data_IF_060272610009
#
_entry.id   IF_060272610009
#
_cell.length_a   1.000
_cell.length_b   1.000
_cell.length_c   1.000
_cell.angle_alpha   90.00
_cell.angle_beta   90.00
_cell.angle_gamma   90.00
#
_symmetry.space_group_name_H-M   'P 1'
#
loop_
_entity.id
_entity.type
_entity.pdbx_description
1 polymer ?
#
# COMPACT_ATOMS: atom_id res chain seq x y z
N UNK A 1 -33.88 13.85 26.24
CA UNK A 1 -32.92 13.51 25.22
C UNK A 1 -31.36 14.18 24.96
N UNK A 2 -31.30 14.62 26.31
CA UNK A 2 -29.70 15.27 26.24
C UNK A 2 -28.80 14.14 26.33
N UNK A 3 -28.54 12.72 26.74
CA UNK A 3 -27.22 11.99 26.53
C UNK A 3 -27.33 10.56 25.26
N UNK A 4 -28.09 10.74 24.84
CA UNK A 4 -28.23 9.51 23.82
C UNK A 4 -28.46 9.97 23.15
N UNK A 5 -28.58 11.44 22.51
CA UNK A 5 -28.29 12.08 21.36
C UNK A 5 -26.30 12.54 21.11
N UNK A 6 -25.68 12.72 22.28
CA UNK A 6 -24.76 13.02 22.74
C UNK A 6 -23.49 11.95 21.93
N UNK A 7 -24.05 10.63 22.85
CA UNK A 7 -23.76 9.16 22.19
C UNK A 7 -23.83 8.95 20.81
N UNK A 8 -25.07 9.11 20.16
CA UNK A 8 -24.93 9.19 18.95
C UNK A 8 -23.10 9.49 18.83
N UNK A 9 -23.75 11.44 18.75
CA UNK A 9 -22.95 12.02 18.09
C UNK A 9 -21.27 11.67 18.21
N UNK A 10 -20.84 11.24 19.33
CA UNK A 10 -19.63 11.16 19.47
C UNK A 10 -19.26 9.33 19.41
N UNK A 11 -20.12 8.43 18.84
CA UNK A 11 -19.91 7.15 18.09
C UNK A 11 -20.18 7.72 16.69
N UNK A 12 -20.57 8.41 16.31
CA UNK A 12 -20.69 8.77 14.70
C UNK A 12 -19.48 8.97 14.51
N UNK A 13 -18.77 10.62 15.37
CA UNK A 13 -17.63 10.95 15.17
C UNK A 13 -16.24 9.78 15.31
N UNK A 14 -16.01 9.17 16.37
CA UNK A 14 -15.60 8.02 16.43
C UNK A 14 -15.20 7.33 15.03
N UNK A 15 -16.54 6.56 14.46
CA UNK A 15 -16.53 6.13 13.32
C UNK A 15 -15.40 7.03 12.25
N UNK A 16 -15.88 7.69 11.80
CA UNK A 16 -15.73 9.22 10.98
C UNK A 16 -13.71 9.16 11.32
N UNK A 17 -13.51 9.10 12.52
CA UNK A 17 -12.31 9.34 12.55
C UNK A 17 -11.43 7.80 12.24
N UNK A 18 -11.81 7.04 12.92
CA UNK A 18 -11.33 5.26 12.12
C UNK A 18 -11.64 5.14 10.78
N UNK A 19 -12.52 5.89 10.08
CA UNK A 19 -12.36 5.87 8.46
C UNK A 19 -11.47 6.27 7.61
N UNK A 20 -11.41 7.89 7.95
CA UNK A 20 -9.65 8.92 8.20
C UNK A 20 -8.49 8.14 7.72
N UNK A 21 -8.19 7.55 9.57
CA UNK A 21 -7.23 7.02 10.08
C UNK A 21 -7.06 5.83 8.59
N UNK A 22 -8.02 4.55 8.24
CA UNK A 22 -7.96 3.96 7.66
C UNK A 22 -7.30 4.34 6.12
N UNK A 23 -8.06 5.35 5.45
CA UNK A 23 -7.38 6.37 4.55
C UNK A 23 -6.49 6.12 4.16
N UNK A 24 -6.11 6.97 5.29
CA UNK A 24 -4.80 7.53 5.55
C UNK A 24 -3.60 6.73 5.20
N UNK A 25 -3.74 5.27 6.19
CA UNK A 25 -2.75 4.36 6.17
C UNK A 25 -2.86 3.29 4.69
N UNK A 26 -4.04 3.03 4.58
CA UNK A 26 -4.34 3.19 3.12
C UNK A 26 -3.31 3.10 1.58
N UNK A 27 -3.30 4.60 1.86
CA UNK A 27 -2.64 6.10 1.11
C UNK A 27 -0.89 5.51 1.29
N UNK A 28 -0.68 5.31 2.81
CA UNK A 28 0.55 5.44 3.11
C UNK A 28 1.34 4.50 3.01
N UNK A 29 0.79 2.95 3.24
CA UNK A 29 0.83 1.86 2.48
C UNK A 29 1.21 1.51 0.47
N UNK A 30 0.13 2.52 0.13
CA UNK A 30 -0.09 2.41 -1.51
C UNK A 30 1.34 3.63 -2.17
N UNK A 31 1.89 4.36 -1.27
CA UNK A 31 2.72 5.10 -1.75
C UNK A 31 4.16 4.33 -1.14
N UNK A 32 4.10 3.61 -0.11
CA UNK A 32 5.39 2.98 0.28
C UNK A 32 5.24 1.89 -0.36
N UNK A 33 4.49 0.94 -1.07
CA UNK A 33 4.88 0.42 -2.14
C UNK A 33 5.12 0.30 -3.48
N UNK A 34 4.86 1.82 -3.36
CA UNK A 34 5.38 2.26 -5.00
C UNK A 34 6.88 2.60 -4.85
N UNK A 35 7.33 3.03 -3.93
CA UNK A 35 8.73 3.38 -3.40
C UNK A 35 9.68 2.63 -3.50
N UNK A 36 9.02 1.33 -2.59
CA UNK A 36 9.64 -0.16 -2.33
C UNK A 36 9.74 -0.77 -3.78
N UNK A 37 8.64 -0.69 -4.87
CA UNK A 37 8.75 -1.37 -6.32
C UNK A 37 9.84 -0.59 -6.79
N UNK A 38 9.65 0.92 -7.40
CA UNK A 38 11.10 1.61 -7.56
C UNK A 38 12.21 1.44 -6.88
N UNK A 39 12.67 1.14 -6.06
CA UNK A 39 13.88 1.17 -5.57
C UNK A 39 14.28 -0.75 -6.09
N UNK A 40 13.55 -1.56 -6.19
CA UNK A 40 13.61 -2.81 -6.28
C UNK A 40 14.45 -2.91 -7.51
N UNK A 41 13.23 -2.45 -8.30
CA UNK A 41 13.67 -1.85 -9.98
C UNK A 41 14.83 -1.27 -10.33
N UNK A 42 15.21 -0.62 -9.78
CA UNK A 42 16.61 0.08 -9.80
C UNK A 42 17.50 -0.67 -9.18
N UNK A 43 17.34 -1.18 -8.10
CA UNK A 43 18.62 -1.74 -8.09
C UNK A 43 18.80 -3.36 -8.71
N UNK A 44 17.66 -3.87 -9.05
CA UNK A 44 18.02 -5.15 -10.06
C UNK A 44 18.43 -4.62 -11.65
N UNK A 45 18.30 -3.37 -12.08
CA UNK A 45 18.49 -2.40 -13.33
C UNK A 45 20.37 -2.13 -13.12
N UNK A 46 20.67 -2.16 -12.35
CA UNK A 46 22.27 -1.86 -11.15
C UNK A 46 22.98 -3.07 -11.62
N UNK A 47 22.16 -4.27 -10.93
CA UNK A 47 22.65 -5.24 -10.54
C UNK A 47 22.93 -6.20 -11.90
N UNK A 48 22.14 -6.01 -12.91
CA UNK A 48 21.92 -6.79 -14.48
C UNK A 48 22.95 -6.20 -15.33
N UNK A 49 22.95 -4.51 -14.88
CA UNK A 49 23.96 -3.73 -15.99
C UNK A 49 25.58 -4.24 -15.19
N UNK A 50 25.65 -4.61 -14.28
CA UNK A 50 26.84 -4.52 -13.54
C UNK A 50 26.99 -6.23 -13.82
N UNK A 51 26.66 -7.15 -14.22
CA UNK A 51 26.48 -8.62 -14.92
C UNK A 51 26.12 -9.44 -13.80
N UNK A 52 25.82 -9.19 -12.85
CA UNK A 52 25.89 -9.56 -11.41
C UNK A 52 24.45 -10.63 -11.06
N UNK A 53 23.70 -10.23 -12.21
CA UNK A 53 22.44 -11.11 -12.67
C UNK A 53 21.62 -11.40 -13.59
N UNK A 54 21.30 -12.69 -13.84
CA UNK A 54 20.88 -12.80 -15.11
C UNK A 54 19.76 -12.84 -15.53
N UNK A 55 19.52 -11.98 -16.90
CA UNK A 55 18.57 -11.60 -17.44
C UNK A 55 16.76 -12.20 -17.18
N UNK A 56 16.71 -13.75 -16.73
CA UNK A 56 15.80 -14.37 -16.12
C UNK A 56 15.58 -14.61 -15.14
N UNK A 57 16.42 -13.85 -14.09
CA UNK A 57 16.08 -13.26 -12.91
C UNK A 57 15.67 -12.27 -12.38
N UNK A 58 16.00 -11.05 -13.06
CA UNK A 58 15.43 -9.83 -13.47
C UNK A 58 14.27 -9.70 -13.80
N UNK A 59 13.62 -10.20 -14.76
CA UNK A 59 12.01 -10.66 -15.23
C UNK A 59 11.68 -11.17 -14.16
N UNK A 60 11.69 -12.14 -13.79
CA UNK A 60 11.01 -12.96 -12.43
C UNK A 60 11.02 -11.96 -11.19
N UNK A 61 12.17 -11.25 -10.81
CA UNK A 61 12.10 -10.24 -10.17
C UNK A 61 11.26 -9.15 -10.28
N UNK A 62 11.14 -8.38 -11.05
CA UNK A 62 10.22 -7.59 -11.60
C UNK A 62 8.72 -8.24 -11.92
N UNK A 63 8.39 -9.05 -12.61
CA UNK A 63 6.78 -10.07 -12.36
C UNK A 63 6.78 -10.34 -10.91
N UNK A 64 7.40 -10.78 -10.47
CA UNK A 64 6.74 -10.86 -8.56
C UNK A 64 6.78 -9.84 -8.02
N UNK A 65 7.44 -8.59 -7.91
CA UNK A 65 7.72 -7.27 -7.14
C UNK A 65 6.74 -6.76 -7.75
N UNK A 66 5.82 -6.95 -9.36
CA UNK A 66 4.74 -6.38 -9.44
C UNK A 66 3.21 -6.42 -9.53
N UNK A 67 2.99 -8.45 -9.03
CA UNK A 67 2.53 -9.05 -8.55
C UNK A 67 2.15 -8.59 -7.26
N UNK A 68 3.28 -8.63 -6.34
CA UNK A 68 2.85 -7.84 -4.82
C UNK A 68 2.41 -6.80 -4.58
N UNK A 69 3.39 -6.03 -5.54
CA UNK A 69 2.63 -4.62 -5.22
C UNK A 69 0.91 -4.61 -5.99
N UNK A 70 0.48 -5.04 -6.71
CA UNK A 70 -0.78 -4.77 -7.11
C UNK A 70 -1.78 -5.85 -5.90
N UNK A 71 -1.41 -6.54 -5.14
CA UNK A 71 -1.58 -7.27 -4.20
C UNK A 71 -2.06 -6.52 -2.90
N UNK A 72 -1.26 -5.37 -3.03
CA UNK A 72 -1.22 -4.75 -2.24
C UNK A 72 -2.00 -3.12 -2.41
N UNK A 73 -2.11 -2.69 -3.44
CA UNK A 73 -3.08 -1.64 -4.01
C UNK A 73 -4.39 -2.20 -4.03
N UNK A 74 -4.56 -3.88 -4.56
CA UNK A 74 -6.10 -4.34 -4.62
C UNK A 74 -6.34 -4.08 -2.67
N UNK A 75 -5.47 -5.10 -1.90
CA UNK A 75 -5.71 -4.73 -0.84
C UNK A 75 -6.20 -3.88 0.04
N UNK A 76 -5.14 -2.28 -0.24
CA UNK A 76 -5.39 -0.53 0.01
C UNK A 76 -6.80 -0.79 -0.57
N UNK A 77 -7.24 -1.03 -1.40
CA UNK A 77 -8.88 -0.43 -2.21
C UNK A 77 -10.08 -1.62 -1.38
N UNK A 78 -9.68 -2.13 -0.89
CA UNK A 78 -10.57 -3.03 -0.16
C UNK A 78 -10.64 -2.96 1.28
N UNK A 79 -9.79 -2.32 2.01
CA UNK A 79 -9.83 -1.29 3.02
C UNK A 79 -10.38 0.09 3.20
N UNK A 80 -10.21 0.61 1.95
CA UNK A 80 -11.01 2.18 1.41
C UNK A 80 -12.59 1.71 1.65
N UNK A 81 -13.00 1.01 0.94
CA UNK A 81 -14.33 0.48 0.22
C UNK A 81 -14.91 -0.52 2.29
#
# INVERSE_FOLDING_TARGET
>A
MGNWDREQALRRENRERDKVKRELLAKYLYDLSKLTFTALVLGGIIAFLQGSMEARIFYIMIAFGGFVAAICVLGANKLIK
#
